data_IF_397230255252
#
_entry.id   IF_397230255252
#
_cell.length_a   1.000
_cell.length_b   1.000
_cell.length_c   1.000
_cell.angle_alpha   90.00
_cell.angle_beta   90.00
_cell.angle_gamma   90.00
#
_symmetry.space_group_name_H-M   'P 1'
#
loop_
_entity.id
_entity.type
_entity.pdbx_description
1 polymer ?
#
# COMPACT_ATOMS: atom_id res chain seq x y z
N UNK A 1 -91.41 53.85 25.71
CA UNK A 1 -90.54 53.03 26.44
C UNK A 1 -89.93 51.95 26.17
N UNK A 2 -88.52 52.13 25.43
CA UNK A 2 -87.87 51.83 24.38
C UNK A 2 -86.53 51.58 25.55
N UNK A 3 -86.56 49.85 25.51
CA UNK A 3 -85.02 49.68 26.11
C UNK A 3 -84.37 48.80 25.09
N UNK A 4 -83.04 49.48 24.94
CA UNK A 4 -81.91 48.43 23.60
C UNK A 4 -81.55 47.65 24.34
N UNK A 5 -81.40 46.52 23.87
CA UNK A 5 -80.48 45.54 24.18
C UNK A 5 -78.79 45.35 23.11
N UNK A 6 -77.76 45.78 23.76
CA UNK A 6 -76.84 45.68 22.98
C UNK A 6 -76.40 43.98 22.99
N UNK A 7 -76.36 44.00 21.47
CA UNK A 7 -75.11 43.06 20.99
C UNK A 7 -73.84 42.89 21.32
N UNK A 8 -73.25 41.77 21.95
CA UNK A 8 -71.99 41.47 22.10
C UNK A 8 -71.11 40.59 21.13
N UNK A 9 -70.50 41.04 19.93
CA UNK A 9 -69.37 40.34 19.29
C UNK A 9 -68.76 39.98 19.82
N UNK A 10 -68.11 38.67 19.78
CA UNK A 10 -67.22 38.05 20.14
C UNK A 10 -65.98 37.80 19.40
N UNK A 11 -65.00 38.37 19.12
CA UNK A 11 -64.26 38.11 18.11
C UNK A 11 -63.55 36.70 18.41
N UNK A 12 -62.98 35.63 17.86
CA UNK A 12 -62.42 34.51 17.73
C UNK A 12 -61.07 34.40 17.01
N UNK A 13 -60.46 35.34 17.83
CA UNK A 13 -58.85 35.00 16.91
C UNK A 13 -58.67 33.42 17.13
N UNK A 14 -58.35 32.81 15.42
CA UNK A 14 -57.43 31.65 15.97
C UNK A 14 -56.11 31.83 15.37
N UNK A 15 -55.22 31.27 16.81
CA UNK A 15 -54.09 31.29 17.06
C UNK A 15 -53.63 30.25 15.71
N UNK A 16 -53.09 30.51 14.27
CA UNK A 16 -52.83 29.33 14.04
C UNK A 16 -50.79 29.40 13.97
N UNK A 17 -50.90 28.24 14.66
CA UNK A 17 -49.47 27.30 15.06
C UNK A 17 -48.90 26.86 13.72
N UNK A 18 -47.84 27.91 13.56
CA UNK A 18 -47.05 27.34 12.18
C UNK A 18 -46.50 26.52 12.74
N UNK A 19 -46.36 25.27 12.72
CA UNK A 19 -44.92 24.51 12.87
C UNK A 19 -44.12 24.32 11.75
N UNK A 20 -43.08 25.11 11.73
CA UNK A 20 -42.09 25.09 10.57
C UNK A 20 -40.97 23.83 11.41
N UNK A 21 -41.38 22.89 10.34
CA UNK A 21 -40.73 21.71 10.49
C UNK A 21 -39.28 21.82 9.66
N UNK A 22 -38.00 22.21 10.95
CA UNK A 22 -36.46 21.92 10.70
C UNK A 22 -36.53 20.64 9.88
N UNK A 23 -36.23 20.83 8.84
CA UNK A 23 -35.84 19.38 8.33
C UNK A 23 -34.08 19.56 8.17
N UNK A 24 -33.45 18.95 9.65
CA UNK A 24 -32.01 18.98 9.44
C UNK A 24 -31.18 18.21 8.66
N UNK A 25 -30.64 18.67 7.15
CA UNK A 25 -30.22 18.26 6.75
C UNK A 25 -28.79 17.66 7.62
N UNK A 26 -28.65 16.21 8.30
CA UNK A 26 -27.41 15.89 8.05
C UNK A 26 -26.63 15.62 7.28
N UNK A 27 -26.05 16.79 6.97
CA UNK A 27 -24.74 16.73 5.17
C UNK A 27 -23.78 15.60 6.32
N UNK A 28 -24.30 14.44 5.96
CA UNK A 28 -23.20 12.73 6.07
C UNK A 28 -21.92 13.13 5.21
N UNK A 29 -20.95 13.71 6.52
CA UNK A 29 -19.43 13.96 6.11
C UNK A 29 -19.27 12.64 5.60
N UNK A 30 -18.55 12.12 4.23
CA UNK A 30 -17.98 10.95 4.08
C UNK A 30 -17.33 10.82 4.80
N UNK A 31 -17.50 9.28 5.57
CA UNK A 31 -16.14 9.00 6.36
C UNK A 31 -14.75 9.04 5.68
N UNK A 32 -13.89 9.47 6.20
CA UNK A 32 -12.23 9.16 5.27
C UNK A 32 -11.44 8.62 5.83
N UNK A 33 -10.83 7.69 5.31
CA UNK A 33 -10.25 6.39 5.74
C UNK A 33 -8.28 6.44 5.31
N UNK A 34 -7.84 6.58 5.84
CA UNK A 34 -5.93 6.32 5.62
C UNK A 34 -5.72 5.87 4.78
N UNK A 35 -5.47 5.67 3.58
CA UNK A 35 -4.87 4.70 3.00
C UNK A 35 -3.43 4.74 2.41
N UNK A 36 -2.28 3.90 3.52
CA UNK A 36 -1.15 3.79 3.29
C UNK A 36 -0.65 2.76 2.16
N UNK A 37 0.31 2.95 1.57
CA UNK A 37 1.34 2.61 0.79
C UNK A 37 2.62 2.52 1.00
N UNK A 38 3.27 1.16 0.60
CA UNK A 38 4.55 1.02 0.93
C UNK A 38 5.66 2.17 -0.02
N UNK A 39 6.67 2.32 0.67
CA UNK A 39 7.52 3.60 -0.14
C UNK A 39 8.46 2.89 -1.65
N UNK A 40 7.83 1.84 -2.30
CA UNK A 40 8.62 1.59 -3.91
C UNK A 40 9.01 2.88 -4.63
N UNK A 41 8.71 3.71 -4.74
CA UNK A 41 8.70 4.62 -5.03
C UNK A 41 8.97 6.33 -4.11
N UNK A 42 9.26 7.44 -4.71
CA UNK A 42 9.55 8.23 -4.15
C UNK A 42 7.65 8.80 -3.93
N UNK A 43 7.36 9.50 -2.74
CA UNK A 43 6.07 9.99 -2.23
C UNK A 43 4.96 10.90 -3.85
N UNK A 44 5.72 11.82 -4.09
CA UNK A 44 5.34 12.31 -5.33
C UNK A 44 4.58 11.27 -6.34
N UNK A 45 5.43 10.47 -6.51
CA UNK A 45 5.61 9.63 -7.79
C UNK A 45 3.98 8.44 -7.35
N UNK A 46 4.22 8.56 -5.81
CA UNK A 46 3.21 7.52 -5.21
C UNK A 46 1.95 8.13 -5.55
N UNK A 47 2.01 9.29 -4.62
CA UNK A 47 0.38 10.37 -4.85
C UNK A 47 0.37 10.57 -6.46
N UNK A 48 1.02 10.50 -7.29
CA UNK A 48 0.53 10.42 -9.03
C UNK A 48 -0.01 9.72 -9.56
N UNK A 49 0.16 8.30 -8.79
CA UNK A 49 0.29 7.35 -9.45
C UNK A 49 -1.24 6.63 -8.86
N UNK A 50 -1.21 6.27 -6.99
CA UNK A 50 -2.57 5.78 -6.46
C UNK A 50 -3.68 7.25 -6.53
N UNK A 51 -3.78 8.21 -7.15
CA UNK A 51 -4.82 9.35 -7.31
C UNK A 51 -6.02 8.55 -7.93
N UNK A 52 -5.77 8.19 -9.22
CA UNK A 52 -6.94 7.97 -9.55
C UNK A 52 -7.76 6.65 -9.12
N UNK A 53 -6.86 5.46 -7.81
CA UNK A 53 -7.62 4.67 -7.51
C UNK A 53 -8.26 4.92 -6.30
N UNK A 54 -7.57 6.31 -5.55
CA UNK A 54 -8.38 6.73 -4.58
C UNK A 54 -9.82 7.70 -5.08
N UNK A 55 -9.74 7.91 -6.05
CA UNK A 55 -10.96 8.69 -6.81
C UNK A 55 -11.99 7.29 -7.68
N UNK A 56 -11.60 6.29 -7.59
CA UNK A 56 -12.14 5.14 -8.09
C UNK A 56 -12.94 4.12 -7.17
N UNK A 57 -12.16 4.12 -5.68
CA UNK A 57 -12.44 4.17 -4.43
C UNK A 57 -13.54 4.22 -3.94
N UNK A 58 -13.14 6.10 -3.84
CA UNK A 58 -14.24 6.79 -3.30
C UNK A 58 -15.87 6.56 -4.21
N UNK A 59 -15.55 6.48 -5.56
CA UNK A 59 -16.84 6.53 -6.48
C UNK A 59 -17.50 5.05 -6.24
N UNK A 60 -16.92 4.44 -5.57
CA UNK A 60 -17.32 3.03 -5.27
C UNK A 60 -17.71 2.44 -4.13
N UNK A 61 -17.12 3.43 -3.20
CA UNK A 61 -17.58 3.47 -1.64
C UNK A 61 -18.62 4.61 -1.14
N UNK A 62 -18.25 5.58 -1.40
CA UNK A 62 -19.00 6.79 -1.09
C UNK A 62 -18.13 7.49 -0.28
N UNK A 63 -17.09 6.83 0.14
CA UNK A 63 -16.23 7.07 1.46
C UNK A 63 -15.13 7.98 0.66
N UNK A 64 -14.21 9.04 1.52
CA UNK A 64 -13.10 9.66 1.07
C UNK A 64 -12.04 8.30 1.55
N UNK A 65 -10.63 8.69 0.91
CA UNK A 65 -9.36 7.72 1.09
C UNK A 65 -8.51 8.78 0.78
N UNK A 66 -7.73 9.18 2.00
CA UNK A 66 -6.44 10.01 2.18
C UNK A 66 -5.30 8.89 2.20
N UNK A 67 -4.71 9.67 1.03
CA UNK A 67 -3.32 8.57 0.55
C UNK A 67 -2.51 9.02 1.70
N UNK A 68 -1.51 8.50 2.16
CA UNK A 68 -0.44 8.83 2.96
C UNK A 68 1.10 7.78 2.66
N UNK A 69 2.01 8.14 1.93
CA UNK A 69 3.36 7.78 1.42
C UNK A 69 4.06 8.05 2.04
N UNK A 70 5.13 7.51 2.48
CA UNK A 70 6.19 7.47 3.64
C UNK A 70 7.33 7.96 2.21
N UNK A 71 8.40 8.73 3.31
CA UNK A 71 9.53 8.82 2.50
C UNK A 71 9.98 7.59 1.81
N UNK A 72 10.67 6.86 2.54
CA UNK A 72 11.05 5.87 2.30
C UNK A 72 10.97 4.19 3.51
N UNK A 73 11.26 3.29 2.71
CA UNK A 73 10.89 1.42 3.96
C UNK A 73 11.46 2.07 5.47
N UNK A 74 12.55 2.69 5.71
CA UNK A 74 12.70 3.01 7.10
C UNK A 74 11.63 4.01 7.64
N UNK A 75 11.34 4.76 7.04
CA UNK A 75 10.10 6.01 7.84
C UNK A 75 9.01 5.02 7.49
N UNK A 76 8.45 4.29 7.08
CA UNK A 76 7.52 3.24 6.66
C UNK A 76 7.47 2.15 7.90
N UNK A 77 8.59 1.91 8.44
CA UNK A 77 8.49 0.61 9.45
C UNK A 77 8.54 1.18 10.67
N UNK A 78 9.31 2.56 10.90
CA UNK A 78 8.78 3.29 12.05
C UNK A 78 7.51 3.47 12.54
N UNK A 79 6.90 3.87 11.67
CA UNK A 79 5.40 4.04 11.38
C UNK A 79 4.19 3.06 11.76
N UNK A 80 4.94 1.92 11.45
CA UNK A 80 4.33 0.61 11.60
C UNK A 80 4.37 0.42 12.79
N UNK A 81 6.01 0.57 13.49
CA UNK A 81 6.38 0.02 14.98
C UNK A 81 5.63 0.77 16.17
N UNK A 82 5.08 2.08 15.41
CA UNK A 82 4.87 3.07 16.43
C UNK A 82 3.20 3.19 16.20
N UNK A 83 2.44 2.67 15.73
CA UNK A 83 1.15 2.52 15.26
C UNK A 83 0.27 3.51 14.67
N UNK A 84 1.16 4.02 13.90
CA UNK A 84 0.84 5.29 12.70
C UNK A 84 -0.77 4.74 12.24
N UNK A 85 -1.35 5.45 11.92
CA UNK A 85 -3.40 5.22 11.81
C UNK A 85 -3.37 4.70 10.46
N UNK A 86 -3.33 3.24 10.18
CA UNK A 86 -3.56 2.90 8.78
C UNK A 86 -4.86 2.30 8.90
N UNK A 87 -6.12 3.18 7.87
CA UNK A 87 -7.38 2.48 7.96
C UNK A 87 -7.46 0.93 6.41
N UNK A 88 -6.33 1.66 5.86
CA UNK A 88 -5.87 0.40 4.97
C UNK A 88 -4.48 0.62 4.41
N UNK A 89 -4.04 -0.78 4.16
CA UNK A 89 -2.33 -0.81 4.17
C UNK A 89 -2.34 -1.45 2.82
N UNK A 90 -1.61 -1.43 1.47
CA UNK A 90 -0.96 -1.74 0.24
C UNK A 90 0.39 -2.19 0.67
N UNK A 91 0.19 -3.23 1.02
CA UNK A 91 1.88 -3.50 1.33
C UNK A 91 2.56 -5.06 1.02
N UNK A 92 3.75 -5.44 0.89
CA UNK A 92 4.23 -6.60 0.34
C UNK A 92 4.51 -7.51 1.21
N UNK A 93 4.55 -8.90 1.03
CA UNK A 93 4.25 -10.14 1.94
C UNK A 93 4.66 -10.08 3.42
N UNK A 94 5.84 -9.61 3.28
CA UNK A 94 6.28 -9.85 4.73
C UNK A 94 5.73 -8.35 5.91
N UNK A 95 5.28 -7.33 5.22
CA UNK A 95 4.47 -6.20 5.88
C UNK A 95 3.33 -6.54 6.04
N UNK A 96 2.17 -7.22 5.17
CA UNK A 96 0.71 -8.01 5.21
C UNK A 96 1.29 -9.04 6.38
N UNK A 97 2.07 -9.15 6.33
CA UNK A 97 1.76 -10.68 7.34
C UNK A 97 2.39 -10.15 8.55
N UNK A 98 3.18 -9.35 9.13
CA UNK A 98 3.45 -8.32 10.16
C UNK A 98 2.14 -7.50 10.34
N UNK A 99 1.10 -6.95 9.36
CA UNK A 99 -0.01 -6.51 10.23
C UNK A 99 -0.60 -7.64 10.83
N UNK A 100 -0.81 -8.29 9.92
CA UNK A 100 -2.10 -9.61 10.75
C UNK A 100 -1.45 -10.18 11.55
N UNK A 101 -0.49 -10.54 12.22
CA UNK A 101 -0.28 -10.77 13.17
C UNK A 101 -0.08 -10.03 14.46
N UNK A 102 0.63 -9.09 14.07
CA UNK A 102 0.79 -7.94 15.09
C UNK A 102 -0.31 -6.44 15.10
N UNK A 103 -0.98 -6.49 14.53
CA UNK A 103 -1.86 -5.50 14.44
C UNK A 103 -3.81 -5.88 13.83
N UNK A 104 -3.43 -7.28 13.45
CA UNK A 104 -4.79 -7.57 13.35
C UNK A 104 -5.50 -7.51 12.13
N UNK A 105 -4.89 -6.85 11.22
CA UNK A 105 -4.98 -6.38 9.53
C UNK A 105 -5.63 -8.04 8.97
N UNK A 106 -7.14 -7.59 8.51
CA UNK A 106 -7.70 -8.27 7.59
C UNK A 106 -6.64 -8.16 5.71
N UNK A 107 -6.41 -9.34 5.34
CA UNK A 107 -6.48 -9.32 3.98
C UNK A 107 -7.49 -9.27 3.17
N UNK A 108 -7.65 -8.38 2.33
CA UNK A 108 -8.83 -8.21 1.44
C UNK A 108 -8.70 -8.40 0.21
N UNK A 109 -7.93 -8.23 -0.73
CA UNK A 109 -7.55 -8.36 -2.36
C UNK A 109 -5.68 -8.50 -1.95
N UNK A 110 -5.33 -9.05 -3.23
CA UNK A 110 -3.97 -9.07 -3.46
C UNK A 110 -3.72 -9.30 -4.71
N UNK A 111 -2.56 -8.58 -5.53
CA UNK A 111 -2.14 -8.44 -6.58
C UNK A 111 -1.94 -10.41 -7.36
N UNK A 112 -2.63 -10.90 -8.43
CA UNK A 112 -2.42 -11.66 -9.12
C UNK A 112 -1.21 -12.32 -8.99
N UNK A 113 -0.17 -11.71 -9.74
CA UNK A 113 1.41 -12.31 -9.70
C UNK A 113 2.01 -12.10 -8.16
N UNK A 114 2.69 -13.08 -8.35
CA UNK A 114 3.59 -13.27 -7.27
C UNK A 114 4.96 -12.91 -7.04
N UNK A 115 5.85 -12.38 -6.03
CA UNK A 115 6.81 -10.93 -6.29
C UNK A 115 8.03 -12.41 -5.76
N UNK A 116 9.15 -11.98 -6.71
CA UNK A 116 10.37 -12.22 -6.35
C UNK A 116 11.54 -11.52 -6.67
N UNK A 117 12.78 -11.47 -6.13
CA UNK A 117 13.67 -10.23 -5.94
C UNK A 117 14.85 -11.39 -6.80
N UNK A 118 15.29 -11.06 -7.81
CA UNK A 118 16.70 -11.58 -8.31
C UNK A 118 17.59 -10.17 -7.94
N UNK A 119 19.19 -10.52 -7.30
CA UNK A 119 20.39 -10.09 -7.31
C UNK A 119 20.75 -9.71 -8.82
N UNK A 120 20.97 -8.68 -9.66
CA UNK A 120 21.33 -8.79 -10.71
C UNK A 120 22.63 -7.94 -10.67
N UNK A 121 24.00 -8.19 -11.39
CA UNK A 121 25.07 -7.52 -11.94
C UNK A 121 25.50 -7.12 -13.17
N UNK A 122 26.44 -5.99 -13.07
CA UNK A 122 26.96 -5.56 -14.34
C UNK A 122 28.19 -6.02 -14.62
N UNK A 123 28.76 -6.57 -13.78
CA UNK A 123 30.33 -7.50 -13.96
C UNK A 123 30.32 -8.81 -14.05
N UNK A 124 31.48 -9.20 -14.68
CA UNK A 124 31.68 -10.53 -14.93
C UNK A 124 32.20 -11.61 -13.64
N UNK A 125 31.15 -12.09 -13.40
CA UNK A 125 31.61 -12.82 -11.53
C UNK A 125 32.03 -14.21 -11.65
N UNK A 126 32.86 -14.67 -12.92
CA UNK A 126 33.42 -15.60 -13.59
C UNK A 126 32.71 -17.01 -12.88
N UNK A 127 31.91 -17.30 -12.60
CA UNK A 127 31.19 -18.28 -11.59
C UNK A 127 31.48 -18.57 -10.47
N UNK A 128 31.81 -17.64 -10.08
CA UNK A 128 32.16 -17.33 -8.43
C UNK A 128 30.22 -17.02 -7.59
N UNK A 129 29.30 -16.60 -8.60
CA UNK A 129 27.91 -16.44 -8.09
C UNK A 129 28.02 -15.20 -7.35
N UNK A 130 27.28 -15.81 -5.73
CA UNK A 130 27.76 -14.93 -4.89
C UNK A 130 28.75 -14.43 -3.84
N UNK A 131 29.34 -15.57 -3.67
CA UNK A 131 30.97 -14.98 -3.34
C UNK A 131 31.66 -13.57 -4.36
N UNK A 132 31.55 -13.90 -5.69
CA UNK A 132 31.90 -12.95 -6.83
C UNK A 132 31.81 -11.37 -6.12
N UNK A 133 30.58 -11.50 -5.58
CA UNK A 133 30.18 -9.87 -5.05
C UNK A 133 30.62 -9.36 -3.69
N UNK A 134 31.40 -10.27 -3.08
CA UNK A 134 31.87 -10.17 -1.94
C UNK A 134 33.37 -9.04 -2.16
N UNK A 135 33.51 -7.91 -1.23
CA UNK A 135 33.74 -6.90 -1.63
C UNK A 135 33.05 -6.05 -2.84
N UNK A 136 32.24 -6.12 -3.40
CA UNK A 136 31.91 -5.11 -4.26
C UNK A 136 30.27 -4.61 -3.62
N UNK A 137 30.42 -3.28 -4.45
CA UNK A 137 28.95 -2.85 -4.21
C UNK A 137 27.46 -3.12 -4.30
N UNK A 138 26.31 -3.41 -3.83
CA UNK A 138 25.25 -3.81 -3.93
C UNK A 138 24.13 -2.91 -3.81
N UNK A 139 23.23 -2.03 -4.78
CA UNK A 139 22.79 -0.70 -4.44
C UNK A 139 21.40 -1.79 -4.31
N UNK A 140 20.28 -1.19 -3.36
CA UNK A 140 18.88 -1.71 -2.77
C UNK A 140 18.32 -0.32 -2.09
N UNK A 141 17.22 -0.80 -2.30
CA UNK A 141 16.25 0.38 -1.50
C UNK A 141 16.54 0.38 0.04
N UNK A 142 16.26 1.13 0.85
CA UNK A 142 16.14 1.27 2.47
C UNK A 142 15.03 -0.05 3.32
N UNK A 143 16.11 -0.78 4.55
CA UNK A 143 15.74 -1.15 4.93
C UNK A 143 14.05 -0.89 5.73
N UNK A 144 13.11 -2.05 6.04
CA UNK A 144 13.35 -3.02 5.67
C UNK A 144 12.34 -3.67 4.58
N UNK A 145 12.66 -3.01 3.21
CA UNK A 145 12.27 -3.19 2.06
C UNK A 145 11.91 -4.56 1.89
N UNK A 146 11.40 -5.74 0.99
CA UNK A 146 11.67 -6.87 0.83
C UNK A 146 12.66 -7.38 0.08
N UNK A 147 13.44 -6.45 -0.79
CA UNK A 147 14.51 -6.57 -1.42
C UNK A 147 15.62 -6.58 -0.47
N UNK A 148 15.48 -5.48 0.28
CA UNK A 148 17.26 -5.41 1.04
C UNK A 148 16.85 -6.70 2.29
N UNK A 149 15.56 -7.25 2.60
CA UNK A 149 15.47 -8.53 3.52
C UNK A 149 15.96 -9.81 2.67
N UNK A 150 16.13 -10.07 1.64
CA UNK A 150 16.10 -10.93 0.51
C UNK A 150 17.92 -10.98 0.58
N UNK A 151 17.95 -9.67 0.13
CA UNK A 151 19.58 -9.41 0.03
C UNK A 151 20.54 -10.23 1.49
N UNK A 152 20.06 -10.11 2.53
CA UNK A 152 20.19 -10.61 3.57
C UNK A 152 20.57 -11.79 4.07
N UNK A 153 19.08 -12.83 3.46
CA UNK A 153 19.06 -13.80 3.23
C UNK A 153 20.08 -14.34 2.55
N UNK A 154 20.67 -13.61 1.35
CA UNK A 154 21.41 -14.23 0.33
C UNK A 154 22.66 -14.26 1.13
N UNK A 155 23.25 -14.01 1.53
CA UNK A 155 24.26 -13.49 2.60
C UNK A 155 24.38 -13.87 4.33
N UNK A 156 23.63 -14.50 4.85
CA UNK A 156 23.42 -15.14 6.41
C UNK A 156 25.16 -14.90 6.94
N UNK A 157 26.03 -14.90 6.26
CA UNK A 157 27.22 -14.61 7.16
C UNK A 157 27.89 -13.24 7.05
N UNK A 158 28.26 -12.67 7.80
CA UNK A 158 28.15 -10.87 7.77
C UNK A 158 29.44 -10.74 7.48
N UNK A 159 30.36 -11.71 7.47
CA UNK A 159 31.95 -11.96 7.18
C UNK A 159 32.25 -11.73 5.60
N UNK A 160 31.12 -12.18 5.12
CA UNK A 160 30.63 -12.87 3.64
C UNK A 160 29.94 -11.75 2.65
N UNK A 161 29.06 -10.42 3.62
CA UNK A 161 28.11 -9.79 2.95
C UNK A 161 29.36 -8.74 2.20
N UNK A 162 28.23 -7.98 0.73
CA UNK A 162 28.69 -6.94 0.02
C UNK A 162 29.15 -5.71 1.12
N UNK A 163 29.80 -4.83 -0.02
CA UNK A 163 29.43 -3.26 0.32
C UNK A 163 27.64 -3.15 0.13
N UNK A 164 26.65 -3.39 0.92
CA UNK A 164 24.78 -2.81 1.05
C UNK A 164 25.29 -1.05 0.92
N UNK A 165 24.86 -0.74 -0.33
CA UNK A 165 24.42 0.44 -0.40
C UNK A 165 23.19 1.27 -0.21
N UNK A 166 21.79 1.33 0.87
CA UNK A 166 20.88 1.34 0.79
C UNK A 166 20.40 2.87 0.09
N UNK A 167 21.00 3.29 -0.92
CA UNK A 167 20.47 4.71 -1.60
C UNK A 167 19.62 5.11 -2.57
N UNK A 168 19.03 3.81 -3.29
CA UNK A 168 18.01 3.78 -4.12
C UNK A 168 16.92 4.42 -3.68
N UNK A 169 15.60 5.37 -4.27
CA UNK A 169 14.70 5.82 -4.30
C UNK A 169 13.56 5.12 -4.69
N UNK A 170 13.37 3.79 -5.89
CA UNK A 170 12.98 3.26 -6.44
C UNK A 170 13.96 2.28 -7.06
N UNK A 171 13.07 1.09 -6.99
CA UNK A 171 13.83 -0.51 -7.69
C UNK A 171 14.92 0.11 -9.23
N UNK A 172 13.96 0.98 -10.26
CA UNK A 172 14.77 1.85 -11.38
C UNK A 172 15.93 2.48 -11.50
N UNK A 173 15.51 3.41 -9.65
CA UNK A 173 16.94 4.01 -9.40
C UNK A 173 17.89 2.96 -9.02
N UNK A 174 17.75 2.14 -8.60
CA UNK A 174 18.56 1.19 -8.15
C UNK A 174 19.84 0.62 -9.39
N UNK A 175 18.88 0.04 -10.26
CA UNK A 175 19.08 -0.23 -11.84
C UNK A 175 19.98 1.07 -12.38
N UNK A 176 19.73 2.30 -12.68
CA UNK A 176 20.32 3.17 -12.70
C UNK A 176 21.77 3.71 -12.52
N UNK A 177 21.30 3.52 -10.96
CA UNK A 177 22.75 3.89 -10.48
C UNK A 177 24.16 2.77 -10.68
N UNK A 178 23.41 1.81 -11.19
CA UNK A 178 24.66 0.31 -11.07
C UNK A 178 25.20 0.96 -12.49
N UNK A 179 24.69 1.42 -13.47
CA UNK A 179 25.09 1.74 -14.83
C UNK A 179 25.40 3.04 -14.85
N UNK A 180 25.26 4.21 -13.85
CA UNK A 180 25.89 5.40 -13.78
C UNK A 180 27.34 5.05 -12.78
N UNK A 181 27.75 3.47 -12.64
CA UNK A 181 29.24 3.29 -11.87
C UNK A 181 28.85 3.54 -10.29
N UNK A 182 28.22 3.81 -9.46
CA UNK A 182 27.71 3.95 -8.32
C UNK A 182 27.56 2.58 -7.25
N UNK A 183 27.40 1.44 -8.12
CA UNK A 183 27.80 -0.31 -7.19
C UNK A 183 27.87 -1.05 -8.94
N UNK A 184 28.60 -2.19 -8.36
CA UNK A 184 28.43 -3.67 -9.12
C UNK A 184 27.31 -3.77 -9.16
N UNK A 185 25.90 -4.26 -8.63
CA UNK A 185 25.39 -5.10 -8.82
C UNK A 185 24.44 -4.32 -8.15
N UNK A 186 22.94 -4.54 -7.93
CA UNK A 186 21.20 -4.61 -7.36
C UNK A 186 20.76 -5.27 -7.19
N UNK A 187 19.49 -5.72 -6.30
CA UNK A 187 18.93 -6.31 -6.18
C UNK A 187 17.05 -5.49 -6.65
N UNK A 188 16.61 -6.67 -7.19
CA UNK A 188 15.30 -5.83 -8.24
C UNK A 188 14.21 -6.88 -8.28
N UNK A 189 13.08 -6.62 -7.96
CA UNK A 189 11.75 -7.42 -8.38
C UNK A 189 12.19 -8.08 -9.67
N UNK A 190 11.66 -9.18 -9.41
CA UNK A 190 12.13 -9.92 -11.12
C UNK A 190 11.46 -9.47 -12.32
N UNK A 191 10.67 -9.32 -12.36
CA UNK A 191 9.91 -8.14 -13.36
C UNK A 191 10.20 -7.52 -13.98
N UNK A 192 11.60 -6.58 -13.32
CA UNK A 192 12.22 -5.68 -14.18
C UNK A 192 13.14 -6.52 -14.58
N UNK A 193 14.00 -7.29 -14.25
CA UNK A 193 14.90 -7.84 -15.09
C UNK A 193 15.03 -8.03 -16.67
N UNK A 194 13.50 -8.08 -16.85
CA UNK A 194 13.43 -8.05 -18.77
C UNK A 194 13.51 -7.02 -19.32
N UNK A 195 13.20 -6.08 -18.36
CA UNK A 195 13.92 -4.71 -18.53
C UNK A 195 15.50 -4.28 -19.02
N UNK A 196 16.26 -5.37 -18.15
CA UNK A 196 17.19 -4.98 -18.00
C UNK A 196 17.96 -6.10 -18.67
N UNK A 197 18.27 -6.55 -20.01
CA UNK A 197 19.11 -8.06 -20.49
C UNK A 197 20.64 -8.01 -20.16
N UNK A 198 21.01 -6.50 -20.37
CA UNK A 198 22.48 -6.40 -20.21
C UNK A 198 23.01 -6.42 -18.43
N UNK A 199 22.01 -6.79 -17.55
CA UNK A 199 22.10 -7.35 -16.17
C UNK A 199 22.59 -8.96 -16.37
N UNK A 200 23.39 -9.29 -15.62
CA UNK A 200 23.64 -10.81 -15.26
C UNK A 200 22.80 -10.79 -14.13
N UNK A 201 21.81 -11.61 -14.30
CA UNK A 201 21.31 -12.44 -12.56
C UNK A 201 22.27 -13.39 -12.09
N UNK A 202 22.20 -13.22 -10.87
CA UNK A 202 23.19 -13.80 -9.49
C UNK A 202 22.31 -15.26 -8.69
N UNK A 203 21.56 -14.43 -8.10
CA UNK A 203 20.46 -15.44 -7.37
C UNK A 203 19.25 -14.90 -7.50
N UNK A 204 18.13 -16.05 -7.78
CA UNK A 204 16.67 -15.22 -7.35
C UNK A 204 16.53 -16.06 -6.07
N UNK A 205 15.46 -14.92 -5.36
CA UNK A 205 14.57 -15.46 -4.58
C UNK A 205 13.49 -16.42 -4.69
N UNK A 206 13.26 -17.29 -3.34
CA UNK A 206 11.27 -17.69 -3.63
C UNK A 206 10.64 -16.54 -3.89
N UNK A 207 9.55 -17.17 -4.22
CA UNK A 207 8.15 -16.31 -4.85
C UNK A 207 7.65 -16.08 -3.01
N UNK A 208 7.35 -15.28 -3.12
CA UNK A 208 6.16 -14.19 -2.47
C UNK A 208 4.96 -13.67 -2.92
N UNK A 209 3.77 -14.37 -1.95
CA UNK A 209 2.50 -13.81 -2.15
C UNK A 209 2.56 -12.39 -2.92
N UNK A 210 1.68 -11.77 -3.76
CA UNK A 210 1.60 -10.83 -4.49
C UNK A 210 0.94 -9.38 -3.62
N UNK A 211 1.23 -8.30 -4.00
CA UNK A 211 0.99 -6.94 -2.83
C UNK A 211 -0.11 -7.13 -2.39
N UNK A 212 -0.51 -6.91 -0.95
CA UNK A 212 -2.10 -7.27 -0.44
C UNK A 212 -2.18 -6.09 0.09
N UNK A 213 -3.57 -5.50 -0.13
CA UNK A 213 -4.67 -4.39 0.66
C UNK A 213 -5.08 -5.15 1.90
N UNK A 214 -4.51 -4.57 2.40
CA UNK A 214 -5.54 -5.37 4.34
C UNK A 214 -6.33 -4.18 4.86
N UNK A 215 -6.88 -4.17 5.64
CA UNK A 215 -7.51 -3.69 5.98
C UNK A 215 -7.78 -3.78 7.64
N UNK A 216 -7.45 -2.55 8.48
CA UNK A 216 -7.43 -2.55 10.02
C UNK A 216 -9.05 -2.90 10.46
N UNK A 217 -9.15 -3.67 11.78
CA UNK A 217 -9.82 -4.20 12.35
C UNK A 217 -11.09 -3.03 12.85
N UNK A 218 -10.81 -1.61 12.63
CA UNK A 218 -11.24 -0.58 13.03
C UNK A 218 -12.18 -0.41 11.76
N UNK A 219 -11.69 -0.84 10.60
CA UNK A 219 -12.84 -0.42 9.86
C UNK A 219 -14.06 -0.87 9.58
N UNK A 220 -15.25 -0.41 9.81
CA UNK A 220 -16.64 -1.36 9.31
C UNK A 220 -16.44 -2.54 8.22
N UNK A 221 -17.23 -3.26 8.61
CA UNK A 221 -17.33 -4.81 7.60
C UNK A 221 -17.49 -4.60 6.19
N UNK A 222 -18.89 -3.11 6.34
CA UNK A 222 -19.68 -3.07 4.82
C UNK A 222 -18.05 -2.39 4.06
N UNK A 223 -17.95 -1.55 4.90
CA UNK A 223 -16.36 -0.47 4.21
C UNK A 223 -15.86 -1.47 3.48
N UNK A 224 -14.86 -2.66 4.37
CA UNK A 224 -14.22 -3.48 3.34
C UNK A 224 -14.27 -4.54 2.48
N UNK A 225 -15.75 -4.89 2.64
CA UNK A 225 -16.64 -5.48 1.50
C UNK A 225 -16.80 -4.35 0.38
N UNK A 226 -17.22 -3.33 0.64
CA UNK A 226 -17.20 -2.62 -0.57
C UNK A 226 -15.71 -2.07 -1.56
N UNK A 227 -14.84 -1.77 -0.79
CA UNK A 227 -13.77 -1.88 -1.01
C UNK A 227 -13.06 -3.12 -1.84
N UNK A 228 -13.50 -4.52 -1.36
CA UNK A 228 -12.76 -5.66 -1.67
C UNK A 228 -13.65 -5.35 -3.03
N UNK A 229 -14.59 -5.19 -3.01
CA UNK A 229 -15.65 -5.61 -4.21
C UNK A 229 -15.35 -4.86 -5.60
N UNK A 230 -15.00 -4.01 -5.32
CA UNK A 230 -14.47 -2.58 -5.65
C UNK A 230 -13.53 -3.26 -6.91
N UNK A 231 -12.17 -3.67 -5.92
CA UNK A 231 -11.00 -4.11 -6.73
C UNK A 231 -11.20 -4.99 -7.28
N UNK A 232 -11.95 -6.29 -7.04
CA UNK A 232 -12.20 -7.48 -7.68
C UNK A 232 -13.05 -7.44 -8.90
N UNK A 233 -13.47 -5.97 -9.08
CA UNK A 233 -14.18 -5.62 -10.12
C UNK A 233 -13.47 -4.75 -11.39
N UNK A 234 -11.90 -4.50 -10.95
CA UNK A 234 -10.95 -4.15 -12.16
C UNK A 234 -11.00 -5.11 -12.42
N UNK A 235 -11.46 -4.93 -14.21
CA UNK A 235 -11.24 -5.68 -14.85
C UNK A 235 -9.81 -5.00 -16.17
N UNK A 236 -8.83 -5.54 -16.37
CA UNK A 236 -8.13 -5.49 -17.31
C UNK A 236 -8.34 -5.49 -18.75
N UNK A 237 -9.30 -6.08 -19.03
CA UNK A 237 -10.26 -5.64 -20.36
C UNK A 237 -11.38 -4.48 -20.15
N UNK A 238 -11.14 -3.74 -19.44
CA UNK A 238 -12.34 -2.74 -19.30
C UNK A 238 -11.82 -1.36 -19.30
N UNK A 239 -13.03 -0.57 -19.22
CA UNK A 239 -11.84 1.17 -19.24
C UNK A 239 -11.16 1.58 -17.90
N UNK A 240 -10.96 0.25 -16.95
CA UNK A 240 -10.57 0.66 -15.90
C UNK A 240 -9.06 -0.35 -16.21
N UNK A 241 -8.59 -0.52 -16.94
CA UNK A 241 -7.44 -1.40 -17.45
C UNK A 241 -6.36 -0.21 -17.07
N UNK A 242 -6.53 0.94 -17.85
CA UNK A 242 -5.65 2.31 -17.41
C UNK A 242 -5.31 2.50 -15.89
N UNK A 243 -6.45 2.38 -14.84
CA UNK A 243 -5.53 2.02 -13.47
C UNK A 243 -4.87 1.28 -13.22
N UNK A 244 -5.34 -0.16 -13.58
CA UNK A 244 -4.32 -1.24 -13.12
C UNK A 244 -2.55 -0.88 -14.04
N UNK A 245 -2.33 -0.60 -15.10
CA UNK A 245 -1.45 -0.20 -15.98
C UNK A 245 -0.92 0.61 -14.92
N UNK A 246 -1.50 2.14 -14.61
CA UNK A 246 -1.07 2.96 -13.88
C UNK A 246 0.15 2.41 -12.44
N UNK A 247 -0.79 1.47 -11.69
CA UNK A 247 -0.53 0.77 -10.52
C UNK A 247 0.25 -0.43 -10.59
N UNK A 248 1.06 -0.61 -11.87
CA UNK A 248 1.93 -1.77 -12.35
C UNK A 248 0.90 -3.46 -11.50
N UNK A 249 -0.28 -3.17 -11.99
CA UNK A 249 -1.41 -5.20 -11.41
C UNK A 249 -2.08 -4.89 -12.77
N UNK A 250 -1.91 -6.13 -12.96
CA UNK A 250 -2.51 -7.02 -14.11
C UNK A 250 -3.87 -6.88 -13.33
N UNK A 251 -4.10 -7.89 -12.33
CA UNK A 251 -5.66 -8.21 -11.94
C UNK A 251 -5.70 -8.01 -9.98
N UNK A 252 -6.51 -7.79 -9.81
CA UNK A 252 -6.94 -8.14 -8.11
C UNK A 252 -7.51 -9.61 -7.81
N UNK A 253 -7.08 -10.63 -6.73
CA UNK A 253 -7.50 -11.27 -6.47
C UNK A 253 -8.03 -11.38 -4.91
N UNK A 254 -9.07 -12.28 -4.48
CA UNK A 254 -9.32 -12.60 -3.54
C UNK A 254 -8.09 -12.71 -2.18
N UNK A 255 -7.38 -12.22 -1.56
CA UNK A 255 -6.27 -12.95 -0.34
C UNK A 255 -6.68 -13.42 0.68
N UNK A 256 -6.05 -14.08 1.33
CA UNK A 256 -6.20 -14.74 2.67
C UNK A 256 -4.82 -15.06 3.53
N UNK A 257 -5.10 -14.83 4.90
CA UNK A 257 -3.99 -14.27 5.91
C UNK A 257 -3.09 -16.00 6.03
N UNK A 258 -3.34 -17.04 5.06
CA UNK A 258 -2.66 -18.41 5.13
C UNK A 258 -1.21 -18.13 4.06
N UNK A 259 -2.07 -17.38 2.67
CA UNK A 259 -1.01 -16.80 1.79
C UNK A 259 0.49 -16.39 2.46
N UNK A 260 0.04 -15.49 3.27
CA UNK A 260 1.33 -14.65 3.96
C UNK A 260 1.85 -15.07 5.09
N UNK A 261 1.30 -16.52 5.80
CA UNK A 261 1.51 -16.83 6.69
C UNK A 261 3.20 -17.31 7.16
N UNK A 262 4.18 -16.77 7.93
CA UNK A 262 5.74 -16.59 7.90
C UNK A 262 6.66 -16.14 6.89
N UNK A 263 5.87 -14.85 6.13
CA UNK A 263 6.58 -13.77 5.24
C UNK A 263 7.22 -12.89 6.50
N UNK A 264 6.80 -12.98 7.14
CA UNK A 264 7.63 -11.83 8.64
C UNK A 264 8.42 -11.80 9.14
N UNK A 265 9.23 -13.35 9.17
CA UNK A 265 10.30 -13.63 9.63
C UNK A 265 11.38 -13.34 8.92
N UNK A 266 11.58 -12.63 7.20
CA UNK A 266 12.47 -12.14 6.96
C UNK A 266 12.71 -10.47 7.67
N UNK A 267 11.93 -10.09 8.59
CA UNK A 267 11.84 -8.45 9.28
C UNK A 267 13.07 -8.76 10.67
N UNK A 268 12.43 -10.22 10.97
CA UNK A 268 13.27 -10.55 12.51
C UNK A 268 14.95 -9.54 12.89
N UNK A 269 15.34 -9.75 12.10
CA UNK A 269 17.10 -8.84 11.91
C UNK A 269 16.58 -7.51 11.71
N UNK A 270 15.42 -7.09 11.41
CA UNK A 270 15.34 -5.54 11.39
C UNK A 270 15.05 -5.01 12.86
N UNK A 271 15.89 -3.61 13.54
CA UNK A 271 15.28 -3.09 14.62
C UNK A 271 13.86 -2.45 14.82
N UNK A 272 13.08 -2.90 16.10
CA UNK A 272 11.82 -3.06 16.62
C UNK A 272 11.00 -3.63 16.07
N UNK A 273 11.30 -5.15 15.63
CA UNK A 273 10.48 -6.43 15.54
C UNK A 273 10.37 -6.78 16.77
N UNK A 274 9.60 -7.11 17.20
CA UNK A 274 9.13 -7.59 18.24
C UNK A 274 8.47 -9.06 18.42
#
# INVERSE_FOLDING_TARGET
MQTQTKGRHSCVIGLGVWLAGYIFHNAAYAAEYTFRIEPSNPPDRISETYAPLMAYLKKATGADFKLEAAKNYHNYWRDVLGGAKADFAFDEAHLTDYRIQHAHFEPLVHTAEHTSYVLVSNIELDKKGLNGLVGHKIITMSAPSLGYATLLEFYPNPVLQPDIASIATSWRDAVDRVFGGEGDAAIIPAYLKETYPNLTPVKTSKEFAGQCLSASPDVPADVKEKVKDALLKLDPDSDAAKLLFEIGVTKFVPASAAEYAGAEQTLKNFIGYK
#
